data_IF_520301522442
#
_entry.id   IF_520301522442
#
_cell.length_a   1.000
_cell.length_b   1.000
_cell.length_c   1.000
_cell.angle_alpha   90.00
_cell.angle_beta   90.00
_cell.angle_gamma   90.00
#
_symmetry.space_group_name_H-M   'P 1'
#
loop_
_entity.id
_entity.type
_entity.pdbx_description
1 polymer ?
#
# COMPACT_ATOMS: atom_id res chain seq x y z
N UNK A 1 -3.20 17.92 15.60
CA UNK A 1 -2.60 18.10 14.07
C UNK A 1 -3.61 17.81 13.65
N UNK A 2 -3.36 18.61 11.57
CA UNK A 2 -4.51 18.46 11.21
C UNK A 2 -3.51 17.77 10.00
N UNK A 3 -3.52 17.12 9.10
CA UNK A 3 -2.98 16.39 7.79
C UNK A 3 -2.25 17.84 7.16
N UNK A 4 -0.99 16.95 7.35
CA UNK A 4 0.26 17.99 6.92
C UNK A 4 1.38 18.76 7.75
N UNK A 5 0.66 19.21 9.03
CA UNK A 5 1.32 19.04 10.55
C UNK A 5 2.63 18.65 10.87
N UNK A 6 3.59 19.11 10.91
CA UNK A 6 4.43 18.03 11.49
C UNK A 6 4.26 17.14 12.39
N UNK A 7 4.56 16.06 12.49
CA UNK A 7 4.23 14.93 13.67
C UNK A 7 2.81 14.59 13.24
N UNK A 8 1.88 14.74 12.09
CA UNK A 8 0.97 14.26 11.64
C UNK A 8 1.13 13.07 10.92
N UNK A 9 -0.09 11.94 12.10
CA UNK A 9 -0.06 10.38 11.61
C UNK A 9 1.45 9.84 12.47
N UNK A 10 1.98 10.51 12.82
CA UNK A 10 2.90 9.60 14.03
C UNK A 10 2.26 9.29 15.30
N UNK A 11 2.41 8.03 15.57
CA UNK A 11 1.50 7.33 16.42
C UNK A 11 2.68 7.86 17.96
N UNK A 12 1.82 7.85 19.13
CA UNK A 12 2.77 7.41 20.27
C UNK A 12 3.19 6.28 20.59
N UNK A 13 4.19 5.71 21.11
CA UNK A 13 4.87 4.29 20.83
C UNK A 13 4.09 3.47 22.38
N UNK A 14 3.78 4.77 23.28
CA UNK A 14 2.95 4.06 24.07
C UNK A 14 1.15 3.66 23.88
N UNK A 15 1.09 4.14 22.44
CA UNK A 15 0.06 3.24 22.27
C UNK A 15 -0.37 1.90 21.72
N UNK A 16 1.04 1.30 20.99
CA UNK A 16 1.32 0.75 20.56
C UNK A 16 0.66 -0.47 21.21
N UNK A 17 -0.49 -1.40 20.79
CA UNK A 17 -1.61 -2.31 21.90
C UNK A 17 -0.11 -3.26 21.56
N UNK A 18 0.17 -3.92 23.13
CA UNK A 18 0.83 -4.82 23.35
C UNK A 18 0.33 -5.97 23.40
N UNK A 19 0.12 -7.20 22.57
CA UNK A 19 -0.46 -8.20 23.00
C UNK A 19 -0.52 -9.28 23.67
N UNK A 20 -1.05 -9.55 24.97
CA UNK A 20 -0.57 -10.64 26.10
C UNK A 20 0.28 -11.63 25.58
N UNK A 21 1.50 -11.58 25.79
CA UNK A 21 2.76 -12.57 25.31
C UNK A 21 3.98 -12.34 25.70
N UNK A 22 4.97 -13.05 26.07
CA UNK A 22 6.36 -12.78 25.70
C UNK A 22 6.60 -12.80 24.34
N UNK A 23 6.53 -11.80 23.41
CA UNK A 23 7.31 -11.16 22.37
C UNK A 23 8.52 -9.83 22.79
N UNK A 24 9.31 -10.16 21.62
CA UNK A 24 10.67 -8.89 21.70
C UNK A 24 9.75 -8.29 20.80
N UNK A 25 9.31 -6.91 21.19
CA UNK A 25 9.29 -5.61 20.77
C UNK A 25 10.35 -4.97 19.95
N UNK A 26 10.57 -4.96 18.57
CA UNK A 26 11.63 -3.95 17.66
C UNK A 26 10.87 -3.91 16.88
N UNK A 27 11.39 -2.27 17.00
CA UNK A 27 10.79 -0.91 15.74
C UNK A 27 11.01 -1.38 14.62
N UNK A 28 10.54 -1.85 13.51
CA UNK A 28 11.08 -1.82 12.26
C UNK A 28 10.72 -0.57 11.57
N UNK A 29 11.93 0.38 11.07
CA UNK A 29 11.79 1.57 10.48
C UNK A 29 10.87 1.75 9.22
N UNK A 30 10.05 2.77 9.74
CA UNK A 30 9.31 3.05 9.05
C UNK A 30 10.33 4.37 7.87
N UNK A 31 10.08 3.44 6.29
CA UNK A 31 10.82 4.53 5.31
C UNK A 31 9.54 5.65 5.40
N UNK A 32 10.32 7.46 5.71
CA UNK A 32 10.47 8.05 5.47
C UNK A 32 10.38 8.61 3.82
N UNK A 33 9.52 9.84 2.62
CA UNK A 33 8.68 10.11 3.44
C UNK A 33 7.11 9.28 3.62
N UNK A 34 6.38 10.70 4.07
CA UNK A 34 4.84 9.50 4.21
C UNK A 34 3.95 9.26 3.20
N UNK A 35 4.23 8.02 2.88
CA UNK A 35 3.54 6.79 1.80
C UNK A 35 2.72 7.82 1.16
N UNK A 36 1.47 7.93 1.91
CA UNK A 36 0.10 8.66 1.56
C UNK A 36 0.06 9.86 1.27
N UNK A 37 0.64 10.81 1.92
CA UNK A 37 0.48 12.10 1.16
C UNK A 37 1.15 12.23 -0.16
N UNK A 38 2.61 11.74 -0.53
CA UNK A 38 3.14 11.38 -1.68
C UNK A 38 2.37 11.18 -2.91
N UNK A 39 1.26 10.04 -2.85
CA UNK A 39 0.83 9.63 -3.21
C UNK A 39 -0.52 10.66 -3.94
N UNK A 40 -0.88 11.56 -2.71
CA UNK A 40 -2.23 12.52 -3.16
C UNK A 40 -1.24 13.61 -4.07
N UNK A 41 -0.05 13.87 -3.80
CA UNK A 41 0.55 15.07 -4.24
C UNK A 41 0.96 14.74 -5.60
N UNK A 42 1.13 13.54 -6.14
CA UNK A 42 1.48 13.25 -7.67
C UNK A 42 0.00 13.32 -8.75
N UNK A 43 -0.83 12.63 -7.47
CA UNK A 43 -2.21 12.63 -8.32
C UNK A 43 -2.68 13.69 -8.82
N UNK A 44 -2.49 15.03 -7.45
CA UNK A 44 -2.71 16.75 -7.72
C UNK A 44 -1.90 17.26 -9.00
N UNK A 45 -0.56 16.78 -9.31
CA UNK A 45 0.17 17.14 -10.69
C UNK A 45 -0.20 16.33 -11.87
N UNK A 46 -0.92 15.29 -11.43
CA UNK A 46 -1.00 14.64 -13.13
C UNK A 46 -2.39 14.98 -13.12
N UNK A 47 -3.26 15.32 -12.24
CA UNK A 47 -4.80 16.24 -12.88
C UNK A 47 -4.00 17.62 -13.24
N UNK A 48 -3.13 18.42 -12.76
CA UNK A 48 -2.62 19.66 -13.25
C UNK A 48 -1.90 19.09 -15.19
N UNK A 49 -1.39 18.05 -15.25
CA UNK A 49 -0.74 17.79 -16.24
C UNK A 49 0.51 18.15 -16.09
N UNK A 50 1.21 17.96 -15.13
CA UNK A 50 2.64 18.69 -14.05
C UNK A 50 2.92 17.03 -14.31
N UNK A 51 2.56 16.13 -14.65
CA UNK A 51 3.36 14.55 -14.43
C UNK A 51 2.44 12.93 -14.68
N UNK A 52 3.00 12.16 -14.24
CA UNK A 52 1.99 10.72 -14.43
C UNK A 52 1.61 10.72 -13.55
N UNK A 53 0.55 9.88 -13.39
CA UNK A 53 -0.15 9.02 -12.25
C UNK A 53 0.41 8.15 -11.24
N UNK A 54 0.39 7.94 -10.14
CA UNK A 54 1.51 7.29 -8.95
C UNK A 54 1.39 5.61 -9.62
N UNK A 55 0.22 5.32 -9.85
CA UNK A 55 -0.24 4.03 -10.05
C UNK A 55 -1.16 4.08 -11.05
N UNK A 56 -0.95 3.67 -12.59
CA UNK A 56 -1.29 3.19 -13.70
C UNK A 56 -2.89 2.68 -13.88
N UNK A 57 -4.14 2.94 -14.41
CA UNK A 57 -5.02 2.03 -14.55
C UNK A 57 -4.24 0.32 -14.81
N UNK A 58 -3.42 0.83 -15.94
CA UNK A 58 -3.23 -0.96 -16.32
C UNK A 58 -2.66 -1.89 -14.68
N UNK A 59 -1.82 -1.28 -14.49
CA UNK A 59 -1.03 -1.89 -13.12
C UNK A 59 -2.66 -2.40 -12.51
N UNK A 60 -3.67 -1.29 -11.75
CA UNK A 60 -4.30 -1.86 -11.06
C UNK A 60 -5.05 -2.57 -11.71
N UNK A 61 -5.61 -3.08 -12.61
CA UNK A 61 -6.13 -4.00 -13.47
C UNK A 61 -5.43 -5.62 -13.15
N UNK A 62 -4.48 -5.02 -13.24
CA UNK A 62 -3.19 -6.81 -12.69
C UNK A 62 -2.93 -7.19 -11.89
N UNK A 63 -3.69 -6.37 -10.99
CA UNK A 63 -3.92 -6.77 -9.53
C UNK A 63 -5.35 -7.18 -9.42
N UNK A 64 -6.08 -7.08 -9.55
CA UNK A 64 -7.29 -7.43 -9.82
C UNK A 64 -7.11 -8.49 -10.63
N UNK A 65 -6.75 -9.17 -11.29
CA UNK A 65 -6.84 -10.00 -12.19
C UNK A 65 -5.91 -11.28 -11.50
N UNK A 66 -4.91 -10.51 -11.01
CA UNK A 66 -3.75 -11.24 -9.95
C UNK A 66 -5.17 -12.14 -8.76
N UNK A 67 -5.71 -11.48 -8.57
CA UNK A 67 -6.86 -11.67 -7.33
C UNK A 67 -7.75 -12.86 -7.59
N UNK A 68 -8.24 -12.85 -9.42
CA UNK A 68 -9.33 -13.23 -9.74
C UNK A 68 -8.48 -14.81 -10.00
N UNK A 69 -6.95 -15.01 -10.73
CA UNK A 69 -6.51 -16.09 -10.65
C UNK A 69 -6.39 -16.78 -9.11
N UNK A 70 -5.37 -16.12 -8.72
CA UNK A 70 -5.97 -17.06 -6.86
C UNK A 70 -7.39 -17.27 -6.06
N UNK A 71 -8.35 -17.00 -6.85
CA UNK A 71 -9.53 -17.68 -6.52
C UNK A 71 -9.99 -18.71 -7.25
N UNK A 72 -9.42 -18.47 -8.29
CA UNK A 72 -9.15 -19.83 -9.20
C UNK A 72 -8.79 -20.82 -8.75
N UNK A 73 -7.42 -20.50 -8.72
CA UNK A 73 -6.16 -21.44 -8.19
C UNK A 73 -6.87 -22.11 -6.86
N UNK A 74 -7.54 -21.55 -6.02
CA UNK A 74 -8.09 -22.19 -4.84
C UNK A 74 -9.41 -23.08 -5.47
N UNK A 75 -10.00 -22.50 -6.09
CA UNK A 75 -11.23 -23.30 -6.22
C UNK A 75 -11.04 -24.56 -6.74
N UNK A 76 -9.87 -24.63 -7.75
CA UNK A 76 -9.64 -25.70 -8.62
C UNK A 76 -8.09 -26.60 -7.96
N UNK A 77 -7.67 -26.22 -6.60
CA UNK A 77 -6.53 -26.74 -6.42
C UNK A 77 -5.27 -26.78 -6.78
N UNK A 78 -5.27 -25.78 -8.03
CA UNK A 78 -4.07 -26.29 -9.27
C UNK A 78 -3.40 -24.97 -9.06
N UNK A 79 -2.34 -24.86 -9.25
CA UNK A 79 -0.81 -24.13 -9.39
C UNK A 79 -1.95 -23.18 -10.89
N UNK A 80 -2.03 -21.71 -11.33
CA UNK A 80 -2.51 -21.45 -12.73
C UNK A 80 -1.26 -20.80 -12.81
N UNK A 81 -0.94 -20.24 -14.21
CA UNK A 81 -0.38 -19.66 -14.52
C UNK A 81 -0.34 -18.38 -14.43
N UNK A 82 0.31 -17.40 -14.35
CA UNK A 82 0.00 -15.43 -14.40
C UNK A 82 1.22 -15.15 -15.70
N UNK A 83 -0.04 -14.64 -16.21
CA UNK A 83 0.59 -13.30 -17.27
C UNK A 83 -0.59 -12.96 -17.32
N UNK A 84 0.08 -11.38 -16.78
CA UNK A 84 -0.13 -9.85 -16.46
C UNK A 84 0.38 -8.69 -17.65
N UNK A 85 0.94 -9.30 -18.36
CA UNK A 85 1.36 -8.35 -19.73
C UNK A 85 0.59 -8.47 -21.06
N UNK A 86 -0.26 -6.62 -21.00
CA UNK A 86 -1.11 -6.60 -22.08
C UNK A 86 -0.57 -5.45 -22.55
#
# INVERSE_FOLDING_TARGET
MRPGDDGYGIEPSERYIQPNGAFKTEAVPTVDPPLYTEFYSKLAEALAGEGEVSVSPEESAAVIRLVEIAVQSSKTGRTLDVDLCS
#
